data_IF_074900990218
#
_entry.id   IF_074900990218
#
_cell.length_a   1.000
_cell.length_b   1.000
_cell.length_c   1.000
_cell.angle_alpha   90.00
_cell.angle_beta   90.00
_cell.angle_gamma   90.00
#
_symmetry.space_group_name_H-M   'P 1'
#
loop_
_entity.id
_entity.type
_entity.pdbx_description
1 polymer ?
#
# COMPACT_ATOMS: atom_id res chain seq x y z
N UNK A 1 -8.12 13.49 -10.73
CA UNK A 1 -8.48 12.99 -9.42
C UNK A 1 -9.32 11.59 -9.96
N UNK A 2 -9.95 11.53 -11.34
CA UNK A 2 -10.85 10.37 -11.53
C UNK A 2 -10.39 9.06 -11.62
N UNK A 3 -9.06 8.89 -11.53
CA UNK A 3 -8.60 7.20 -11.57
C UNK A 3 -8.14 6.67 -10.08
N UNK A 4 -8.12 7.42 -9.18
CA UNK A 4 -8.20 7.32 -7.73
C UNK A 4 -9.62 6.93 -7.53
N UNK A 5 -10.78 7.96 -7.63
CA UNK A 5 -12.40 7.45 -7.30
C UNK A 5 -12.83 6.20 -7.86
N UNK A 6 -12.20 5.95 -9.24
CA UNK A 6 -12.68 4.27 -9.66
C UNK A 6 -11.74 3.59 -9.13
N UNK A 7 -10.48 3.38 -8.89
CA UNK A 7 -9.88 2.32 -8.05
C UNK A 7 -10.60 1.99 -6.81
N UNK A 8 -11.12 2.95 -6.10
CA UNK A 8 -11.97 2.75 -4.92
C UNK A 8 -13.44 2.34 -5.22
N UNK A 9 -14.00 2.59 -6.80
CA UNK A 9 -15.56 2.11 -6.96
C UNK A 9 -15.42 0.67 -7.36
N UNK A 10 -16.48 -0.27 -6.42
CA UNK A 10 -16.51 -1.35 -6.51
C UNK A 10 -16.17 -2.59 -5.31
N UNK A 11 -15.53 -1.74 -4.51
CA UNK A 11 -14.69 -1.93 -3.50
C UNK A 11 -16.12 -2.28 -2.20
N UNK A 12 -16.08 -3.71 -1.82
CA UNK A 12 -17.07 -3.89 -0.96
C UNK A 12 -17.12 -2.84 0.49
N UNK A 13 -16.11 -2.85 0.76
CA UNK A 13 -15.59 -2.17 2.29
C UNK A 13 -15.31 -0.65 1.96
N UNK A 14 -16.11 0.51 3.06
CA UNK A 14 -16.03 1.64 3.03
C UNK A 14 -14.28 1.98 2.69
N UNK A 15 -14.25 2.77 1.81
CA UNK A 15 -12.91 3.66 1.59
C UNK A 15 -12.17 4.06 2.31
N UNK A 16 -12.25 4.60 3.61
CA UNK A 16 -11.85 4.54 4.56
C UNK A 16 -10.47 3.27 5.08
N UNK A 17 -11.45 2.37 5.50
CA UNK A 17 -10.93 1.60 6.02
C UNK A 17 -9.81 0.33 5.12
N UNK A 18 -10.03 0.70 3.67
CA UNK A 18 -9.22 0.08 2.60
C UNK A 18 -7.87 1.22 3.03
N UNK A 19 -8.20 2.18 2.50
CA UNK A 19 -7.01 3.16 2.26
C UNK A 19 -6.15 2.84 3.95
N UNK A 20 -6.76 3.39 5.03
CA UNK A 20 -5.99 3.01 6.24
C UNK A 20 -5.23 1.42 6.14
N UNK A 21 -5.54 0.60 5.78
CA UNK A 21 -5.03 -0.47 5.60
C UNK A 21 -4.05 -0.69 4.58
N UNK A 22 -3.98 -0.07 3.18
CA UNK A 22 -2.42 0.15 2.45
C UNK A 22 -2.09 1.29 3.16
N UNK A 23 -2.47 2.15 3.72
CA UNK A 23 -1.13 3.10 4.03
C UNK A 23 -0.71 2.61 5.80
N UNK A 24 -1.29 1.76 5.90
CA UNK A 24 -0.09 0.74 7.21
C UNK A 24 0.53 -0.02 6.58
N UNK A 25 0.23 -0.98 5.60
CA UNK A 25 1.29 -1.74 4.73
C UNK A 25 2.45 -1.25 4.01
N UNK A 26 1.84 0.67 3.64
CA UNK A 26 3.11 1.12 3.41
C UNK A 26 3.90 1.95 4.21
N UNK A 27 3.43 2.10 5.07
CA UNK A 27 4.28 2.76 6.15
C UNK A 27 4.84 2.12 7.13
N UNK A 28 4.61 0.87 7.52
CA UNK A 28 5.24 -0.02 8.64
C UNK A 28 5.69 -1.37 7.82
N UNK A 29 6.62 -1.76 8.25
CA UNK A 29 7.19 -3.46 7.85
C UNK A 29 5.74 -4.22 8.59
N UNK A 30 4.67 -4.75 8.35
CA UNK A 30 3.85 -5.21 8.89
C UNK A 30 3.45 -6.54 7.26
N UNK A 31 3.31 -8.00 8.24
CA UNK A 31 3.00 -8.71 6.92
C UNK A 31 1.31 -8.71 7.23
N UNK A 32 0.89 -9.19 5.86
CA UNK A 32 -0.30 -9.42 5.43
C UNK A 32 -1.14 -9.71 6.54
N UNK A 33 -0.94 -10.68 7.68
CA UNK A 33 -1.51 -11.40 8.20
C UNK A 33 -1.75 -10.71 9.49
N UNK A 34 -0.34 -9.99 10.24
CA UNK A 34 -0.67 -9.00 10.95
C UNK A 34 -1.80 -7.81 10.69
N UNK A 35 -1.70 -7.27 9.51
CA UNK A 35 -2.92 -6.64 9.25
C UNK A 35 -4.51 -6.81 9.05
N UNK A 36 -4.35 -8.68 8.96
CA UNK A 36 -5.94 -9.20 9.35
C UNK A 36 -5.83 -9.41 10.71
N UNK A 37 -5.47 -9.36 11.57
CA UNK A 37 -5.22 -9.95 13.16
C UNK A 37 -5.78 -8.14 13.37
N UNK A 38 -5.22 -6.99 13.29
CA UNK A 38 -5.44 -5.72 13.46
C UNK A 38 -6.72 -5.26 12.82
N UNK A 39 -7.43 -5.86 11.76
CA UNK A 39 -8.61 -5.13 11.59
C UNK A 39 -9.68 -6.11 12.16
N UNK A 40 -8.98 -7.64 12.80
CA UNK A 40 -10.19 -8.07 13.21
C UNK A 40 -10.01 -7.89 14.68
N UNK A 41 -9.28 -7.15 15.41
CA UNK A 41 -9.27 -6.32 16.26
C UNK A 41 -10.67 -5.32 16.49
N UNK A 42 -10.30 -4.84 15.60
CA UNK A 42 -11.22 -3.45 14.97
C UNK A 42 -12.79 -3.88 14.63
N UNK A 43 -12.86 -5.16 14.92
CA UNK A 43 -14.67 -6.07 14.53
C UNK A 43 -14.47 -6.04 12.89
N UNK A 44 -13.68 -5.66 12.02
CA UNK A 44 -13.51 -5.65 10.44
C UNK A 44 -12.78 -7.21 10.39
N UNK A 45 -13.76 -7.64 9.63
CA UNK A 45 -13.39 -9.94 9.57
C UNK A 45 -12.90 -8.95 8.00
N UNK A 46 -11.99 -9.34 7.74
CA UNK A 46 -11.25 -9.04 6.13
C UNK A 46 -9.90 -10.17 6.21
N UNK A 47 -10.18 -10.74 5.06
CA UNK A 47 -8.92 -11.95 5.23
C UNK A 47 -7.59 -10.98 4.06
N UNK A 48 -6.18 -11.84 4.59
CA UNK A 48 -5.48 -11.23 3.55
C UNK A 48 -5.34 -10.76 2.49
N UNK A 49 -6.03 -12.33 1.92
CA UNK A 49 -6.12 -11.95 0.08
C UNK A 49 -6.79 -11.12 -0.25
N UNK A 50 -7.73 -10.64 0.01
CA UNK A 50 -8.45 -9.42 -0.44
C UNK A 50 -7.53 -8.37 0.25
N UNK A 51 -6.77 -8.04 1.38
CA UNK A 51 -5.66 -7.13 1.95
C UNK A 51 -4.72 -7.22 0.66
N UNK A 52 -4.35 -8.22 -0.03
CA UNK A 52 -3.60 -8.08 -1.03
C UNK A 52 -3.71 -7.83 -2.14
N UNK A 53 -5.23 -7.83 -2.68
CA UNK A 53 -5.57 -7.49 -3.85
C UNK A 53 -5.77 -5.81 -3.97
N UNK A 54 -6.04 -5.38 -2.71
CA UNK A 54 -6.24 -4.03 -2.42
C UNK A 54 -4.76 -2.93 -2.86
N UNK A 55 -3.52 -4.18 -1.88
CA UNK A 55 -2.48 -3.28 -2.00
C UNK A 55 -1.71 -3.51 -3.39
N UNK A 56 -2.18 -4.61 -4.27
CA UNK A 56 -1.75 -4.54 -5.79
C UNK A 56 -2.32 -3.46 -6.55
N UNK A 57 -3.70 -3.38 -6.31
CA UNK A 57 -4.68 -2.47 -7.33
C UNK A 57 -3.78 -1.25 -6.87
N UNK A 58 -3.83 -0.46 -5.48
CA UNK A 58 -3.63 0.70 -5.00
C UNK A 58 -2.08 0.91 -5.29
N UNK A 59 -1.15 0.31 -4.85
CA UNK A 59 0.38 0.76 -4.75
C UNK A 59 0.50 1.20 -5.95
N UNK A 60 0.47 1.19 -7.38
CA UNK A 60 0.78 1.63 -8.40
C UNK A 60 0.50 3.18 -9.01
N UNK A 61 -0.65 3.40 -8.06
CA UNK A 61 -1.72 4.14 -8.62
C UNK A 61 -1.02 5.35 -7.25
N UNK A 62 -0.64 5.15 -6.19
CA UNK A 62 0.15 6.03 -5.23
C UNK A 62 1.15 6.10 -5.51
N UNK A 63 1.99 5.14 -6.07
CA UNK A 63 3.31 5.71 -6.75
C UNK A 63 3.66 6.22 -7.97
N UNK A 64 2.31 6.37 -9.03
CA UNK A 64 2.23 7.44 -10.03
C UNK A 64 1.99 8.89 -9.48
N UNK A 65 1.28 8.87 -8.60
CA UNK A 65 1.42 10.37 -8.10
C UNK A 65 2.20 10.47 -6.39
N UNK A 66 2.98 9.43 -6.05
CA UNK A 66 4.37 9.89 -5.64
C UNK A 66 5.20 10.68 -6.66
N UNK A 67 5.87 9.66 -7.37
CA UNK A 67 6.25 10.16 -8.48
C UNK A 67 6.35 11.68 -9.26
N UNK A 68 4.80 12.28 -9.19
CA UNK A 68 4.52 13.43 -9.87
C UNK A 68 5.20 14.49 -8.46
N UNK A 69 5.19 14.14 -7.25
CA UNK A 69 5.37 14.69 -6.48
C UNK A 69 6.84 14.67 -5.71
N UNK A 70 7.59 13.98 -6.12
CA UNK A 70 8.78 13.82 -5.74
C UNK A 70 9.43 14.97 -6.54
N UNK A 71 10.29 15.59 -6.39
CA UNK A 71 11.45 16.38 -6.78
C UNK A 71 12.53 16.30 -7.28
N UNK A 72 12.43 17.14 -8.85
CA UNK A 72 13.80 16.60 -9.64
C UNK A 72 14.69 16.56 -8.85
N UNK A 73 15.96 14.85 -8.90
CA UNK A 73 16.95 15.08 -8.27
C UNK A 73 17.69 16.35 -8.89
N UNK A 74 18.36 17.00 -7.83
CA UNK A 74 19.60 17.29 -8.57
C UNK A 74 20.83 17.26 -8.84
N UNK A 75 21.44 17.65 -8.96
CA UNK A 75 23.03 18.04 -9.63
C UNK A 75 24.01 16.57 -8.80
N UNK A 76 23.64 16.33 -7.84
CA UNK A 76 23.87 15.44 -6.71
C UNK A 76 23.18 15.09 -6.20
N UNK A 77 23.46 13.58 -6.31
CA UNK A 77 22.46 12.72 -5.55
C UNK A 77 23.35 11.67 -4.38
N UNK A 78 22.83 11.23 -3.70
CA UNK A 78 23.61 9.81 -3.00
C UNK A 78 22.58 8.75 -2.67
N UNK A 79 23.63 7.90 -3.13
CA UNK A 79 23.32 6.58 -3.01
C UNK A 79 23.53 5.49 -2.29
N UNK A 80 22.02 4.90 -1.52
CA UNK A 80 22.73 4.27 -0.61
C UNK A 80 22.10 2.79 -0.94
N UNK A 81 23.20 1.38 -0.77
CA UNK A 81 22.81 0.29 -1.01
C UNK A 81 22.03 -0.73 0.13
N UNK A 82 21.52 -1.37 -0.47
CA UNK A 82 20.21 -2.10 0.47
C UNK A 82 20.25 -3.45 -0.02
N UNK A 83 20.49 -4.36 0.46
CA UNK A 83 20.54 -5.78 0.36
C UNK A 83 19.21 -6.81 0.59
N UNK A 84 18.39 -7.10 -0.75
CA UNK A 84 16.93 -7.58 0.47
C UNK A 84 17.33 -8.92 -0.30
N UNK A 85 17.20 -10.18 0.43
CA UNK A 85 16.91 -11.21 -0.13
C UNK A 85 15.52 -11.47 -0.66
N UNK A 86 15.19 -12.00 -1.88
CA UNK A 86 14.21 -12.23 -2.51
C UNK A 86 14.03 -13.61 -2.66
N UNK A 87 13.03 -14.38 -1.87
CA UNK A 87 12.40 -16.10 -1.78
C UNK A 87 14.01 -16.61 -1.32
N UNK A 88 14.41 -16.08 -0.41
CA UNK A 88 15.66 -16.37 -0.07
C UNK A 88 17.24 -17.02 -0.95
N UNK A 89 16.90 -15.84 -2.03
CA UNK A 89 18.16 -15.50 -2.96
C UNK A 89 18.32 -14.07 -3.24
#
# INVERSE_FOLDING_TARGET
MSLLRKAFSRLHYPVDIIAHSVRRYLAYSLSLRNLEEMMTERGIIVDHSTLHRWVIRLVPLLDKAFRRRKCTEGRRWRMDETYIKVKGQ
#
